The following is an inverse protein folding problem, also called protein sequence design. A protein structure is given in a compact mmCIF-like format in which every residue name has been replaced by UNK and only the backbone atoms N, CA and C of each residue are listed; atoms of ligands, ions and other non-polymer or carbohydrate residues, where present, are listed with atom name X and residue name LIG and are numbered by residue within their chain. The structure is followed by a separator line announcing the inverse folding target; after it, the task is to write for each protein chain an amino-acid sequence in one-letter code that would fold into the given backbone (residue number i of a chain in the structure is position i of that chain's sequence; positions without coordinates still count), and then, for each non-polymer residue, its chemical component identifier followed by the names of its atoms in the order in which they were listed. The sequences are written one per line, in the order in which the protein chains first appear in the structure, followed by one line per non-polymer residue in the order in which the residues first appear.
data_IF_439230510178
#
_entry.id   IF_439230510178
#
_cell.length_a   1.000
_cell.length_b   1.000
_cell.length_c   1.000
_cell.angle_alpha   90.00
_cell.angle_beta   90.00
_cell.angle_gamma   90.00
#
_symmetry.space_group_name_H-M   'P 1'
#
loop_
_entity.id
_entity.type
_entity.pdbx_description
1 polymer ?
#
# COMPACT_ATOMS: atom_id res chain seq x y z
N UNK A 1 -7.69 -13.12 -0.40
CA UNK A 1 -8.29 -12.99 0.61
C UNK A 1 -8.60 -11.46 0.73
N UNK A 2 -10.05 -10.78 1.91
CA UNK A 2 -9.66 -9.81 2.28
C UNK A 2 -9.49 -9.25 3.33
N UNK A 3 -9.39 -8.22 3.73
CA UNK A 3 -8.15 -7.67 4.29
C UNK A 3 -9.16 -8.24 5.71
N UNK A 4 -10.46 -8.58 6.02
CA UNK A 4 -10.82 -8.79 7.41
C UNK A 4 -10.85 -10.51 7.43
N UNK A 5 -10.18 -11.34 6.49
CA UNK A 5 -10.20 -12.67 6.50
C UNK A 5 -8.60 -13.32 6.45
N UNK A 6 -8.16 -11.76 7.05
CA UNK A 6 -6.54 -12.25 7.15
C UNK A 6 -6.11 -12.77 8.77
N UNK A 7 -5.34 -13.47 8.83
CA UNK A 7 -5.36 -14.05 10.57
C UNK A 7 -3.45 -13.77 10.21
N UNK A 8 -3.80 -12.98 11.12
CA UNK A 8 -2.25 -12.36 11.25
C UNK A 8 -1.61 -13.73 12.70
N UNK A 9 -0.59 -13.61 12.27
CA UNK A 9 0.38 -14.37 13.28
C UNK A 9 0.56 -13.46 14.16
N UNK A 10 1.48 -12.48 13.62
CA UNK A 10 1.80 -11.47 14.73
C UNK A 10 1.03 -9.85 14.04
N UNK A 11 0.44 -9.01 15.27
CA UNK A 11 0.12 -8.20 14.89
C UNK A 11 1.23 -7.24 15.09
N UNK A 12 1.29 -6.51 14.15
CA UNK A 12 2.30 -4.97 13.62
C UNK A 12 1.91 -4.08 13.81
N UNK A 13 2.55 -3.31 15.23
CA UNK A 13 1.82 -1.74 15.18
C UNK A 13 3.05 -0.50 14.46
N UNK A 14 3.74 -1.11 13.72
CA UNK A 14 4.65 -0.04 12.92
C UNK A 14 4.54 -0.46 11.50
N UNK A 15 4.51 0.38 10.44
CA UNK A 15 4.54 0.37 8.90
C UNK A 15 5.61 -0.47 8.05
N UNK A 16 5.48 -1.07 7.61
CA UNK A 16 7.07 -1.98 7.09
C UNK A 16 7.05 -1.87 5.83
N UNK A 17 5.98 -1.72 4.93
CA UNK A 17 6.12 -1.03 3.56
C UNK A 17 5.09 0.07 3.70
N UNK A 18 4.52 0.71 3.99
CA UNK A 18 3.78 1.93 3.94
C UNK A 18 4.25 3.12 5.10
N UNK A 19 6.11 3.23 4.82
CA UNK A 19 6.45 3.89 5.40
C UNK A 19 6.54 5.65 4.61
N UNK A 20 5.92 6.38 5.70
CA UNK A 20 5.88 8.04 5.50
C UNK A 20 7.31 8.20 5.12
N UNK A 21 7.49 8.87 4.25
CA UNK A 21 9.12 9.81 3.59
C UNK A 21 9.28 10.96 3.57
N UNK A 22 9.86 12.02 4.17
CA UNK A 22 10.12 13.03 4.79
C UNK A 22 10.58 13.71 3.58
N UNK A 23 9.70 14.86 3.38
CA UNK A 23 9.96 16.22 2.45
C UNK A 23 11.54 16.15 2.20
N UNK A 24 11.71 16.51 0.83
CA UNK A 24 13.04 16.75 0.86
C UNK A 24 13.52 15.29 0.13
N UNK A 25 13.74 14.38 0.79
CA UNK A 25 14.19 13.27 0.17
C UNK A 25 13.91 11.97 -0.91
N UNK A 26 15.34 11.34 -1.18
CA UNK A 26 14.47 10.63 -2.70
C UNK A 26 13.72 9.50 -2.48
N UNK A 27 12.42 9.81 -2.65
CA UNK A 27 11.55 7.99 -2.26
C UNK A 27 11.31 7.34 -3.71
N UNK A 28 11.49 8.10 -4.69
CA UNK A 28 11.08 7.11 -6.18
C UNK A 28 12.13 6.03 -5.83
N UNK A 29 13.03 5.40 -5.77
CA UNK A 29 13.82 4.12 -5.33
C UNK A 29 13.31 3.49 -4.96
N UNK A 30 13.02 3.78 -3.25
CA UNK A 30 12.24 3.14 -2.33
C UNK A 30 11.02 2.94 -2.65
N UNK A 31 10.54 3.40 -3.54
CA UNK A 31 8.83 3.23 -3.96
C UNK A 31 9.10 1.85 -5.39
N UNK A 32 10.19 2.28 -5.85
CA UNK A 32 10.20 1.04 -7.16
C UNK A 32 10.50 -0.44 -6.54
N UNK A 33 11.19 -0.37 -4.99
CA UNK A 33 10.75 -1.39 -4.30
C UNK A 33 10.01 -1.95 -3.00
N UNK A 34 8.87 -1.20 -3.24
CA UNK A 34 7.33 -1.16 -2.53
C UNK A 34 7.49 -0.90 -1.30
N UNK A 35 8.41 -0.02 -1.15
CA UNK A 35 9.07 0.37 0.38
C UNK A 35 8.12 1.54 0.66
N UNK A 36 7.13 2.44 0.19
CA UNK A 36 6.88 3.01 0.34
C UNK A 36 5.56 3.52 -0.23
N UNK A 37 4.85 3.89 0.82
CA UNK A 37 3.17 4.50 0.42
C UNK A 37 2.97 5.79 -0.07
N UNK A 38 2.55 6.11 -1.33
CA UNK A 38 2.45 7.75 -1.73
C UNK A 38 1.49 8.82 -0.66
N UNK A 39 1.32 9.54 0.26
CA UNK A 39 1.11 10.52 0.90
C UNK A 39 1.04 11.93 0.33
N UNK A 40 1.10 12.01 -0.70
CA UNK A 40 0.90 12.91 -1.31
C UNK A 40 0.67 13.15 -2.72
N UNK A 41 -0.02 14.20 -3.39
CA UNK A 41 -0.18 13.58 -5.15
C UNK A 41 1.22 13.82 -5.87
N UNK A 42 2.21 14.56 -5.68
CA UNK A 42 3.71 13.84 -6.54
C UNK A 42 3.98 12.60 -6.66
N UNK A 43 3.99 11.72 -4.93
CA UNK A 43 4.33 10.63 -5.14
C UNK A 43 3.40 9.75 -5.61
N UNK A 44 2.15 9.58 -5.58
CA UNK A 44 0.85 9.49 -6.24
C UNK A 44 0.83 8.77 -7.38
N UNK A 45 0.90 10.46 -8.36
CA UNK A 45 1.43 10.21 -9.97
C UNK A 45 2.95 9.38 -9.80
N UNK A 46 3.76 9.37 -9.25
CA UNK A 46 5.47 8.64 -9.40
C UNK A 46 4.93 7.44 -9.23
N UNK A 47 4.04 7.21 -8.13
CA UNK A 47 3.67 5.88 -7.68
C UNK A 47 3.02 4.79 -8.96
N UNK A 48 1.60 5.74 -9.54
CA UNK A 48 1.34 5.24 -10.60
C UNK A 48 1.89 5.41 -12.06
N UNK A 49 2.41 6.36 -12.04
CA UNK A 49 3.45 6.79 -13.68
C UNK A 49 4.57 5.32 -13.66
N UNK A 50 5.57 5.18 -12.69
CA UNK A 50 6.41 4.44 -12.83
C UNK A 50 5.69 2.82 -12.59
N UNK A 51 4.52 1.89 -12.41
CA UNK A 51 4.20 1.40 -12.15
C UNK A 51 4.28 0.37 -10.65
N UNK A 52 4.26 1.80 -9.85
CA UNK A 52 4.51 1.00 -8.53
C UNK A 52 3.66 -0.57 -7.70
N UNK A 53 4.38 -1.21 -6.45
CA UNK A 53 3.54 -1.88 -5.84
C UNK A 53 3.79 -1.82 -4.83
N UNK A 54 2.80 -1.65 -4.04
CA UNK A 54 3.78 -2.08 -2.04
C UNK A 54 4.17 -3.56 -2.29
N UNK A 55 5.32 -4.01 -1.88
CA UNK A 55 6.16 -4.92 -1.16
C UNK A 55 5.45 -5.91 -0.10
N UNK A 56 5.92 -6.60 0.58
CA UNK A 56 5.04 -6.99 1.55
C UNK A 56 4.63 -6.21 2.67
N UNK A 57 3.42 -6.36 2.94
CA UNK A 57 2.29 -5.68 4.05
C UNK A 57 2.15 -6.27 5.28
N UNK A 58 2.65 -5.61 6.78
CA UNK A 58 1.78 -6.58 7.96
C UNK A 58 1.01 -5.38 8.24
N UNK A 59 0.09 -5.80 9.29
CA UNK A 59 -1.55 -5.66 9.82
C UNK A 59 -1.74 -3.81 9.63
N UNK A 60 -0.86 -3.24 10.36
CA UNK A 60 -0.80 -1.84 10.10
C UNK A 60 -0.59 -1.08 8.87
N UNK A 61 0.29 -1.54 7.52
CA UNK A 61 0.19 -1.43 6.33
C UNK A 61 -1.26 -1.66 5.76
N UNK A 62 -1.90 -2.83 5.74
CA UNK A 62 -2.88 -3.44 5.13
C UNK A 62 -3.62 -2.65 5.60
N UNK A 63 -4.21 -2.05 7.43
CA UNK A 63 -5.27 -1.04 7.70
C UNK A 63 -5.04 0.47 6.95
N UNK A 64 -3.88 1.01 6.57
CA UNK A 64 -3.60 2.01 5.97
C UNK A 64 -3.89 2.27 4.48
N UNK A 65 -3.45 1.08 4.28
CA UNK A 65 -4.03 0.58 2.12
C UNK A 65 -5.76 0.25 1.96
N UNK A 66 -6.33 -0.07 3.02
CA UNK A 66 -8.04 -0.51 3.04
C UNK A 66 -8.44 1.00 3.27
N UNK A 67 -8.19 1.55 4.15
CA UNK A 67 -8.51 3.14 4.56
C UNK A 67 -8.72 3.89 3.57
N UNK A 68 -7.77 4.27 2.45
CA UNK A 68 -7.80 4.54 1.22
C UNK A 68 -8.64 3.48 0.48
N UNK A 69 -8.68 2.65 -0.50
CA UNK A 69 -9.37 1.86 -1.08
C UNK A 69 -11.06 2.07 -0.73
N UNK A 70 -11.51 1.74 0.82
CA UNK A 70 -12.96 2.03 1.23
C UNK A 70 -13.22 3.05 1.51
N UNK A 71 -12.64 4.86 1.12
CA UNK A 71 -12.71 5.79 0.94
C UNK A 71 -13.80 5.77 -0.66
N UNK A 72 -12.93 5.19 -1.43
CA UNK A 72 -13.67 5.16 -2.49
C UNK A 72 -14.09 4.25 -3.07
N UNK A 73 -14.42 3.32 -2.17
CA UNK A 73 -15.57 2.20 -2.68
C UNK A 73 -14.87 1.43 -2.97
N UNK A 74 -13.82 0.26 -2.80
CA UNK A 74 -13.03 -0.13 -3.43
C UNK A 74 -12.74 -0.79 -2.45
N UNK A 75 -11.64 -2.25 -2.70
CA UNK A 75 -11.39 -3.33 -1.78
C UNK A 75 -10.44 -4.19 -2.02
N UNK A 76 -8.94 -3.94 -1.07
CA UNK A 76 -8.19 -4.98 -1.12
C UNK A 76 -8.15 -6.38 -1.38
N UNK A 77 -7.23 -7.24 -2.03
CA UNK A 77 -7.38 -8.16 -2.16
C UNK A 77 -5.93 -9.02 -2.59
N UNK A 78 -5.54 -9.50 -0.86
CA UNK A 78 -4.35 -9.78 -0.40
C UNK A 78 -3.73 -11.45 -0.73
N UNK A 79 -2.93 -11.69 -0.71
CA UNK A 79 -1.97 -13.21 -0.55
C UNK A 79 -1.28 -13.02 0.35
N UNK A 80 -1.23 -14.25 1.22
CA UNK A 80 0.12 -14.37 2.13
C UNK A 80 1.34 -14.68 1.76
N UNK A 81 2.30 -13.88 1.90
CA UNK A 81 3.93 -14.18 2.18
C UNK A 81 4.51 -15.03 3.30
N UNK A 82 5.00 -15.66 2.82
CA UNK A 82 6.47 -16.11 3.88
C UNK A 82 5.14 -16.94 4.56
N UNK A 83 5.58 -16.75 6.19
CA UNK A 83 4.98 -17.54 7.03
C UNK A 83 3.45 -17.09 7.40
N UNK A 84 3.00 -16.40 6.57
CA UNK A 84 1.92 -15.68 7.48
C UNK A 84 1.99 -14.56 7.89
N UNK A 85 3.08 -13.69 8.25
CA UNK A 85 3.53 -12.56 9.07
C UNK A 85 3.51 -11.65 8.02
N UNK A 86 3.26 -11.91 6.65
CA UNK A 86 3.08 -10.39 5.43
C UNK A 86 1.72 -10.79 4.84
N UNK A 87 1.59 -10.06 4.14
CA UNK A 87 0.50 -10.18 3.25
C UNK A 87 0.88 -8.98 1.40
N UNK A 88 0.76 -9.33 0.36
CA UNK A 88 1.03 -8.61 -0.52
C UNK A 88 -0.45 -8.12 -1.30
N UNK A 89 -0.91 -6.95 -1.83
CA UNK A 89 -1.82 -6.95 -2.33
C UNK A 89 -2.04 -7.63 -3.83
N UNK A 90 -3.07 -7.77 -4.11
CA UNK A 90 -2.73 -8.64 -5.76
C UNK A 90 -3.50 -7.76 -6.96
N UNK A 91 -4.51 -7.03 -6.00
CA UNK A 91 -5.38 -6.21 -6.83
C UNK A 91 -4.58 -4.60 -7.13
N UNK A 92 -3.58 -4.39 -7.39
CA UNK A 92 -2.81 -3.29 -7.91
C UNK A 92 -3.69 -2.25 -8.21
N UNK A 93 -4.45 -2.62 -9.49
CA UNK A 93 -5.02 -1.78 -10.28
C UNK A 93 -6.38 -1.07 -9.44
N UNK A 94 -6.55 -1.53 -8.60
CA UNK A 94 -7.71 -0.99 -7.85
C UNK A 94 -6.80 0.47 -6.78
N UNK A 95 -6.01 0.14 -5.96
CA UNK A 95 -4.87 0.95 -5.46
C UNK A 95 -4.75 2.06 -6.69
N UNK A 96 -4.41 2.06 -7.66
CA UNK A 96 -4.09 3.14 -8.45
C UNK A 96 -5.71 3.94 -8.84
N UNK A 97 -6.68 3.07 -9.05
CA UNK A 97 -7.47 4.35 -8.91
C UNK A 97 -7.95 4.74 -8.36
N UNK A 98 -7.85 4.19 -6.73
CA UNK A 98 -7.96 5.00 -5.35
C UNK A 98 -7.09 6.10 -5.12
N UNK A 99 -5.82 5.92 -5.62
CA UNK A 99 -4.85 6.95 -5.91
C UNK A 99 -5.32 8.11 -6.50
N UNK A 100 -5.64 8.25 -7.71
CA UNK A 100 -5.80 8.57 -8.87
C UNK A 100 -7.47 9.44 -8.50
N UNK A 101 -8.17 8.73 -7.72
CA UNK A 101 -9.20 8.90 -7.37
C UNK A 101 -9.15 10.09 -5.96
N UNK A 102 -8.18 9.80 -5.23
CA UNK A 102 -8.02 10.67 -4.13
C UNK A 102 -6.88 11.90 -4.00
N UNK A 103 -5.98 11.99 -5.03
CA UNK A 103 -5.37 13.55 -5.52
C UNK A 103 -5.79 13.83 -6.68
N UNK A 104 -6.74 13.36 -7.16
CA UNK A 104 -7.46 13.70 -8.42
C UNK A 104 -6.40 14.51 -9.43
N UNK A 105 -5.63 12.93 -10.29
CA UNK A 105 -5.15 13.31 -11.58
C UNK A 105 -5.25 12.15 -12.26
#
# INVERSE_FOLDING_TARGET
MKAKEIIWKEVSVLPHSANAYPKGKPYKGQMMMGRVFPVSKAQAMAFVEMGCCIAEMNSEDVSIVEKLLEKHHLEGKYRYVGDKSFVKLINQSDLDRALKAEYAF
#
